data_IF_457084021916
#
_entry.id   IF_457084021916
#
_cell.length_a   1.000
_cell.length_b   1.000
_cell.length_c   1.000
_cell.angle_alpha   90.00
_cell.angle_beta   90.00
_cell.angle_gamma   90.00
#
_symmetry.space_group_name_H-M   'P 1'
#
loop_
_entity.id
_entity.type
_entity.pdbx_description
1 polymer ?
#
# COMPACT_ATOMS: atom_id res chain seq x y z
N UNK A 1 0.71 54.48 21.95
CA UNK A 1 0.18 54.00 21.46
C UNK A 1 0.66 52.32 20.92
N UNK A 2 0.28 51.27 21.25
CA UNK A 2 0.68 49.76 21.36
C UNK A 2 -0.15 49.12 19.52
N UNK A 3 0.84 49.51 19.04
CA UNK A 3 0.31 48.52 17.42
C UNK A 3 0.11 47.62 18.06
N UNK A 4 -0.92 46.77 17.07
CA UNK A 4 -1.66 46.02 17.21
C UNK A 4 -0.92 45.01 16.25
N UNK A 5 0.28 44.36 17.31
CA UNK A 5 0.76 43.14 16.95
C UNK A 5 0.62 42.14 16.23
N UNK A 6 -0.57 41.68 16.99
CA UNK A 6 -1.80 40.53 16.85
C UNK A 6 -1.90 39.55 15.67
N UNK A 7 -2.72 40.98 15.10
CA UNK A 7 -2.79 40.53 13.46
C UNK A 7 -1.93 40.12 12.52
N UNK A 8 -0.65 41.41 12.95
CA UNK A 8 0.67 41.12 11.70
C UNK A 8 0.97 39.90 11.95
N UNK A 9 1.47 39.45 13.24
CA UNK A 9 2.11 37.65 13.54
C UNK A 9 1.31 36.82 12.56
N UNK A 10 -0.14 36.83 12.93
CA UNK A 10 -1.14 35.80 12.23
C UNK A 10 -0.87 35.93 10.56
N UNK A 11 -1.41 37.18 9.96
CA UNK A 11 -0.84 37.12 8.73
C UNK A 11 0.54 36.83 8.41
N UNK A 12 1.56 36.94 8.81
CA UNK A 12 2.95 36.49 8.70
C UNK A 12 2.97 35.30 9.14
N UNK A 13 2.12 34.15 9.59
CA UNK A 13 2.02 32.68 10.05
C UNK A 13 1.44 31.97 9.12
N UNK A 14 0.38 32.80 8.65
CA UNK A 14 -0.52 32.23 7.29
C UNK A 14 0.47 32.31 6.20
N UNK A 15 0.70 33.54 5.91
CA UNK A 15 1.89 33.35 4.33
C UNK A 15 2.47 32.59 4.59
N UNK A 16 3.67 32.43 5.39
CA UNK A 16 4.88 31.34 5.55
C UNK A 16 3.76 29.77 5.34
N UNK A 17 2.85 29.75 5.78
CA UNK A 17 1.98 28.39 5.43
C UNK A 17 1.80 28.44 4.23
N UNK A 18 1.42 29.36 3.67
CA UNK A 18 0.94 28.90 2.10
C UNK A 18 2.11 28.82 1.46
N UNK A 19 3.42 30.02 1.48
CA UNK A 19 4.68 29.65 0.56
C UNK A 19 5.26 28.31 1.10
N UNK A 20 5.08 27.09 2.34
CA UNK A 20 5.46 26.05 2.52
C UNK A 20 4.85 25.20 1.50
N UNK A 21 3.24 25.44 1.70
CA UNK A 21 2.41 24.44 0.90
C UNK A 21 2.08 24.83 -0.74
N UNK A 22 3.10 26.14 -1.06
CA UNK A 22 3.53 26.29 -2.35
C UNK A 22 4.17 25.53 -2.67
N UNK A 23 5.48 25.81 -2.11
CA UNK A 23 6.89 24.77 -2.83
C UNK A 23 6.22 22.99 -2.72
N UNK A 24 5.60 22.75 -1.25
CA UNK A 24 5.67 21.25 -1.66
C UNK A 24 4.59 21.17 -3.17
N UNK A 25 3.77 21.59 -3.16
CA UNK A 25 2.79 21.35 -4.29
C UNK A 25 3.46 21.05 -5.90
N UNK A 26 5.04 22.26 -5.55
CA UNK A 26 5.67 22.61 -6.86
C UNK A 26 6.95 20.98 -6.93
N UNK A 27 7.40 20.84 -5.87
CA UNK A 27 8.15 19.29 -5.56
C UNK A 27 6.99 18.42 -6.24
N UNK A 28 6.22 18.39 -5.62
CA UNK A 28 5.04 16.86 -6.11
C UNK A 28 4.77 16.76 -7.57
N UNK A 29 4.59 18.56 -8.05
CA UNK A 29 4.58 18.23 -9.53
C UNK A 29 5.56 18.04 -10.65
N UNK A 30 6.59 18.21 -9.97
CA UNK A 30 8.12 18.33 -10.71
C UNK A 30 8.39 16.58 -10.49
N UNK A 31 7.82 16.21 -9.59
CA UNK A 31 8.17 14.13 -9.62
C UNK A 31 7.05 13.40 -10.15
N UNK A 32 5.86 13.97 -9.99
CA UNK A 32 5.18 13.81 -11.18
C UNK A 32 5.09 13.32 -12.48
N UNK A 33 5.82 15.03 -12.97
CA UNK A 33 6.53 15.32 -14.50
C UNK A 33 7.59 14.66 -14.98
N UNK A 34 8.57 13.72 -13.21
CA UNK A 34 9.79 13.13 -13.84
C UNK A 34 9.08 11.54 -13.64
N UNK A 35 8.19 11.24 -13.27
CA UNK A 35 7.60 9.41 -13.04
C UNK A 35 7.11 9.34 -14.22
N UNK A 36 7.48 7.63 -14.90
CA UNK A 36 7.05 6.48 -15.71
C UNK A 36 5.81 6.99 -16.06
N UNK A 37 5.20 6.54 -17.19
CA UNK A 37 3.67 6.10 -17.02
C UNK A 37 3.15 5.60 -16.70
N UNK A 38 1.99 5.46 -15.72
CA UNK A 38 1.62 4.19 -14.95
C UNK A 38 1.29 3.31 -15.91
N UNK A 39 0.74 3.50 -17.36
CA UNK A 39 1.05 1.79 -18.20
C UNK A 39 2.12 0.91 -18.17
N UNK A 40 3.38 1.70 -18.07
CA UNK A 40 4.30 1.02 -18.16
C UNK A 40 4.53 0.10 -16.57
N UNK A 41 4.57 0.79 -15.85
CA UNK A 41 4.64 0.05 -14.51
C UNK A 41 3.23 -1.15 -14.17
N UNK A 42 2.36 -0.83 -14.58
CA UNK A 42 1.27 -1.88 -14.68
C UNK A 42 2.01 -2.73 -15.50
N UNK A 43 1.89 -2.43 -16.60
CA UNK A 43 2.53 -3.90 -17.61
C UNK A 43 4.06 -4.93 -16.93
N UNK A 44 4.57 -4.15 -16.57
CA UNK A 44 5.65 -4.92 -15.67
C UNK A 44 5.09 -5.54 -14.53
N UNK A 45 4.47 -5.08 -13.88
CA UNK A 45 3.75 -5.76 -12.55
C UNK A 45 2.79 -6.98 -13.25
N UNK A 46 2.31 -6.30 -14.01
CA UNK A 46 1.28 -7.83 -14.55
C UNK A 46 2.07 -8.85 -15.18
N UNK A 47 3.37 -8.85 -15.68
CA UNK A 47 4.52 -9.68 -16.21
C UNK A 47 5.05 -10.31 -14.88
N UNK A 48 5.12 -9.46 -14.02
CA UNK A 48 5.92 -10.19 -13.06
C UNK A 48 4.97 -11.24 -12.48
N UNK A 49 3.32 -10.69 -11.89
CA UNK A 49 2.63 -11.40 -11.56
C UNK A 49 1.65 -12.58 -12.58
N UNK A 50 2.21 -12.74 -13.54
CA UNK A 50 1.56 -13.83 -14.65
C UNK A 50 2.98 -14.88 -14.64
N UNK A 51 4.48 -14.55 -14.37
CA UNK A 51 5.09 -15.29 -15.04
C UNK A 51 5.64 -16.23 -13.59
N UNK A 52 5.14 -15.91 -12.44
CA UNK A 52 5.59 -16.33 -11.63
C UNK A 52 4.52 -17.28 -10.65
N UNK A 53 4.22 -18.61 -10.23
CA UNK A 53 3.14 -18.79 -9.70
C UNK A 53 3.21 -19.01 -8.59
N UNK A 54 1.79 -18.17 -7.87
CA UNK A 54 1.61 -18.16 -6.76
C UNK A 54 1.18 -19.50 -5.70
N UNK A 55 1.72 -19.97 -5.03
CA UNK A 55 1.61 -21.47 -4.31
C UNK A 55 0.09 -21.37 -3.51
N UNK A 56 -0.23 -19.99 -3.34
CA UNK A 56 -1.56 -19.90 -2.37
C UNK A 56 -2.19 -19.41 -2.98
N UNK A 57 -2.71 -19.39 -4.74
CA UNK A 57 -3.53 -19.33 -5.79
C UNK A 57 -3.87 -20.72 -6.04
N UNK A 58 -5.72 -20.89 -6.39
CA UNK A 58 -5.87 -22.36 -6.65
C UNK A 58 -5.57 -22.45 -8.21
N UNK A 59 -4.76 -21.90 -8.99
CA UNK A 59 -4.21 -22.16 -10.43
C UNK A 59 -2.96 -21.97 -10.06
N UNK A 60 -2.16 -22.93 -9.59
CA UNK A 60 -0.64 -23.34 -9.77
C UNK A 60 -0.49 -23.70 -11.64
N UNK A 61 0.60 -23.22 -12.39
CA UNK A 61 0.76 -24.01 -12.97
C UNK A 61 1.86 -25.09 -12.39
N UNK A 62 1.96 -26.34 -12.25
CA UNK A 62 2.22 -26.99 -11.39
C UNK A 62 1.62 -28.55 -11.00
N UNK A 63 2.51 -29.60 -10.55
CA UNK A 63 1.79 -30.62 -9.71
C UNK A 63 1.70 -29.99 -8.18
N UNK A 64 0.17 -30.40 -8.36
CA UNK A 64 -0.68 -29.96 -6.88
C UNK A 64 0.53 -30.99 -5.65
N UNK A 65 1.00 -30.42 -4.75
CA UNK A 65 1.79 -30.79 -3.65
C UNK A 65 0.97 -31.16 -2.59
N UNK A 66 0.96 -32.66 -2.49
CA UNK A 66 -0.19 -33.11 -1.74
C UNK A 66 0.45 -32.53 0.45
N UNK A 67 1.80 -32.31 0.20
CA UNK A 67 2.04 -31.72 1.49
C UNK A 67 1.63 -30.64 2.22
N UNK A 68 0.69 -29.71 1.10
CA UNK A 68 -0.19 -28.92 1.34
C UNK A 68 -1.21 -29.23 1.96
N UNK A 69 -1.89 -29.89 2.26
CA UNK A 69 -3.24 -30.51 2.29
C UNK A 69 -3.05 -30.61 3.95
N UNK A 70 -1.71 -30.93 4.76
CA UNK A 70 -2.05 -30.44 5.88
C UNK A 70 -1.89 -29.01 7.01
N UNK A 71 -1.65 -28.23 5.91
CA UNK A 71 -2.45 -26.54 6.35
C UNK A 71 -3.20 -25.86 5.90
N UNK A 72 -4.15 -26.21 4.89
CA UNK A 72 -5.47 -25.95 4.28
C UNK A 72 -6.27 -26.94 4.51
N UNK A 73 -6.39 -28.87 4.49
CA UNK A 73 -7.54 -29.15 4.99
C UNK A 73 -8.06 -29.61 6.81
N UNK A 74 -6.85 -29.09 7.09
CA UNK A 74 -6.95 -29.18 8.75
C UNK A 74 -6.08 -30.41 8.82
N UNK A 75 -6.53 -31.38 10.23
CA UNK A 75 -6.18 -32.29 10.61
C UNK A 75 -7.00 -33.43 10.11
N UNK A 76 -6.55 -34.27 8.96
CA UNK A 76 -7.20 -35.66 9.02
C UNK A 76 -7.71 -36.53 9.62
N UNK A 77 -6.41 -36.68 10.95
CA UNK A 77 -6.80 -37.69 11.92
C UNK A 77 -7.45 -37.55 13.25
N UNK A 78 -7.87 -36.55 13.47
CA UNK A 78 -8.43 -35.94 14.97
C UNK A 78 -10.17 -36.44 14.54
N UNK A 79 -10.36 -37.47 14.74
CA UNK A 79 -11.90 -37.72 15.52
C UNK A 79 -12.44 -36.54 16.36
N UNK A 80 -13.29 -35.47 15.49
CA UNK A 80 -13.40 -33.91 15.98
C UNK A 80 -13.25 -34.38 17.36
N UNK A 81 -12.57 -33.39 18.32
CA UNK A 81 -12.41 -33.29 19.85
C UNK A 81 -13.86 -32.50 20.10
N UNK A 82 -14.42 -32.94 20.87
CA UNK A 82 -15.94 -32.21 20.93
C UNK A 82 -15.99 -31.37 22.49
N UNK A 83 -14.49 -30.45 22.18
CA UNK A 83 -14.42 -29.82 23.15
C UNK A 83 -15.14 -28.03 23.02
N UNK A 84 -16.02 -28.07 24.09
CA UNK A 84 -16.70 -26.37 23.61
C UNK A 84 -15.69 -25.58 24.32
N UNK A 85 -15.51 -24.57 23.22
CA UNK A 85 -14.66 -23.04 23.53
C UNK A 85 -15.27 -22.88 24.83
N UNK A 86 -15.01 -22.32 26.05
CA UNK A 86 -15.39 -21.55 26.99
C UNK A 86 -15.73 -19.97 26.68
#
# INVERSE_FOLDING_TARGET
MQADTRGRHWISAELKRLELEARFLEEELDLITKTEKVSASCEEFLSKVENKPDPLLPVTSGPVNPNWDRWFEGPQDLKGCRCWIL
#
